data_IF_569353597295
#
_entry.id   IF_569353597295
#
_cell.length_a   1.000
_cell.length_b   1.000
_cell.length_c   1.000
_cell.angle_alpha   90.00
_cell.angle_beta   90.00
_cell.angle_gamma   90.00
#
_symmetry.space_group_name_H-M   'P 1'
#
loop_
_entity.id
_entity.type
_entity.pdbx_description
1 polymer ?
#
# COMPACT_ATOMS: atom_id res chain seq x y z
N UNK A 1 -41.94 1.42 35.18
CA UNK A 1 -41.31 2.42 34.02
C UNK A 1 -41.79 1.06 32.72
N UNK A 2 -42.35 2.14 31.68
CA UNK A 2 -42.67 1.82 30.27
C UNK A 2 -41.43 1.92 29.43
N UNK A 3 -42.24 0.93 28.32
CA UNK A 3 -41.15 -0.21 27.28
C UNK A 3 -40.24 0.82 26.55
N UNK A 4 -40.90 2.09 26.12
CA UNK A 4 -40.95 2.76 25.20
C UNK A 4 -39.64 4.02 26.71
N UNK A 5 -39.88 4.68 27.80
CA UNK A 5 -38.75 5.04 28.80
C UNK A 5 -37.48 4.44 28.74
N UNK A 6 -38.21 2.41 28.82
CA UNK A 6 -36.58 1.80 29.29
C UNK A 6 -35.62 1.90 27.70
N UNK A 7 -36.38 1.82 26.21
CA UNK A 7 -35.33 2.03 24.78
C UNK A 7 -35.13 3.24 24.71
N UNK A 8 -35.75 4.49 25.03
CA UNK A 8 -35.21 5.77 25.37
C UNK A 8 -33.94 6.00 25.94
N UNK A 9 -33.78 5.51 26.89
CA UNK A 9 -32.72 5.77 28.30
C UNK A 9 -31.46 4.44 27.70
N UNK A 10 -32.19 3.74 26.98
CA UNK A 10 -30.66 3.10 26.71
C UNK A 10 -30.09 3.43 25.50
N UNK A 11 -31.16 3.93 24.47
CA UNK A 11 -30.34 4.85 23.12
C UNK A 11 -29.63 6.46 23.45
N UNK A 12 -30.27 7.09 24.60
CA UNK A 12 -29.57 8.28 25.37
C UNK A 12 -28.17 8.22 25.95
N UNK A 13 -28.19 6.88 26.53
CA UNK A 13 -27.08 6.20 27.48
C UNK A 13 -26.01 5.52 26.56
N UNK A 14 -26.55 5.40 25.07
CA UNK A 14 -25.53 4.58 24.16
C UNK A 14 -24.23 5.06 23.67
N UNK A 15 -23.06 5.16 24.85
CA UNK A 15 -21.71 5.55 24.02
C UNK A 15 -21.70 4.97 22.52
N UNK A 16 -21.26 6.37 21.75
CA UNK A 16 -20.57 6.13 20.54
C UNK A 16 -19.69 4.59 20.75
N UNK A 17 -19.96 3.98 19.22
CA UNK A 17 -19.23 2.72 19.24
C UNK A 17 -17.91 3.35 18.89
N UNK A 18 -16.86 2.96 20.56
CA UNK A 18 -15.53 3.10 19.74
C UNK A 18 -15.31 2.99 18.58
N UNK A 19 -14.37 4.53 17.84
CA UNK A 19 -13.89 4.72 17.02
C UNK A 19 -12.41 3.49 16.93
N UNK A 20 -12.82 2.29 16.26
CA UNK A 20 -11.39 1.57 16.36
C UNK A 20 -10.25 2.46 15.91
N UNK A 21 -8.94 2.42 16.53
CA UNK A 21 -8.31 3.24 16.79
C UNK A 21 -6.77 2.81 15.87
N UNK A 22 -7.05 2.96 14.58
CA UNK A 22 -5.97 3.01 14.04
C UNK A 22 -4.56 2.62 14.95
N UNK A 23 -4.01 1.32 14.41
CA UNK A 23 -2.44 1.09 15.56
C UNK A 23 -1.42 2.23 14.91
N UNK A 24 -0.75 2.99 15.70
CA UNK A 24 0.60 3.23 15.14
C UNK A 24 0.98 2.96 14.09
N UNK A 25 1.01 1.52 14.04
CA UNK A 25 1.82 0.56 13.17
C UNK A 25 1.22 0.78 11.52
N UNK A 26 -0.13 0.43 11.84
CA UNK A 26 -0.92 0.61 10.83
C UNK A 26 -0.77 1.74 10.04
N UNK A 27 -1.26 3.29 10.76
CA UNK A 27 -0.86 4.49 10.05
C UNK A 27 0.59 4.33 9.28
N UNK A 28 1.90 4.27 10.13
CA UNK A 28 2.85 4.08 9.95
C UNK A 28 2.87 3.18 8.39
N UNK A 29 2.28 2.50 8.14
CA UNK A 29 2.36 1.32 6.84
C UNK A 29 1.90 2.57 5.93
N UNK A 30 0.61 3.06 6.63
CA UNK A 30 -0.20 3.79 5.20
C UNK A 30 0.32 4.66 4.74
N UNK A 31 1.43 5.95 5.48
CA UNK A 31 1.67 6.31 5.17
C UNK A 31 3.24 6.03 4.14
N UNK A 32 3.88 5.02 4.80
CA UNK A 32 4.93 4.18 4.05
C UNK A 32 4.41 4.18 2.41
N UNK A 33 3.22 3.33 2.19
CA UNK A 33 2.57 2.91 1.01
C UNK A 33 2.40 4.64 0.69
N UNK A 34 1.61 5.58 1.09
CA UNK A 34 1.24 6.56 0.46
C UNK A 34 2.82 7.35 -0.51
N UNK A 35 3.95 7.17 0.17
CA UNK A 35 5.29 7.75 -0.32
C UNK A 35 6.12 6.58 -1.12
N UNK A 36 5.65 5.38 -1.16
CA UNK A 36 6.01 4.15 -2.37
C UNK A 36 5.09 4.72 -3.71
N UNK A 37 4.14 4.65 -3.75
CA UNK A 37 3.02 4.66 -4.48
C UNK A 37 3.36 6.51 -4.96
N UNK A 38 3.55 7.20 -4.33
CA UNK A 38 4.77 8.83 -5.10
C UNK A 38 6.07 8.40 -5.51
N UNK A 39 6.42 7.27 -5.75
CA UNK A 39 8.00 7.02 -6.25
C UNK A 39 8.87 7.70 -5.31
N UNK A 40 8.93 7.55 -4.39
CA UNK A 40 10.11 7.86 -2.91
C UNK A 40 10.58 7.16 -2.26
N UNK A 41 11.49 7.46 -1.73
CA UNK A 41 12.14 6.33 -0.37
C UNK A 41 11.12 6.58 0.84
N UNK A 42 10.79 5.44 1.34
CA UNK A 42 10.33 5.14 2.56
C UNK A 42 11.14 4.80 3.85
N UNK A 43 12.21 5.31 4.18
CA UNK A 43 13.32 5.42 4.99
C UNK A 43 13.47 5.64 6.24
N UNK A 44 13.87 5.08 7.84
CA UNK A 44 14.10 5.81 8.53
C UNK A 44 15.20 5.17 9.46
N UNK A 45 15.63 5.58 10.44
CA UNK A 45 16.98 5.56 11.38
C UNK A 45 16.86 6.05 12.73
N UNK A 46 16.99 4.58 13.45
CA UNK A 46 17.20 4.50 15.16
C UNK A 46 18.33 5.07 15.73
N UNK A 47 18.63 5.38 16.83
CA UNK A 47 19.59 5.68 17.58
C UNK A 47 20.70 4.91 17.38
N UNK A 48 21.93 4.95 17.10
CA UNK A 48 22.91 4.57 16.64
C UNK A 48 23.11 3.26 15.60
N UNK A 49 21.79 2.99 14.61
CA UNK A 49 21.64 1.61 13.91
C UNK A 49 21.53 2.33 12.66
N UNK A 50 22.21 1.62 11.60
CA UNK A 50 21.87 2.10 10.21
C UNK A 50 20.58 2.62 9.71
N UNK A 51 20.67 3.47 8.56
CA UNK A 51 19.08 3.43 8.16
C UNK A 51 18.34 2.50 7.74
N UNK A 52 17.02 2.33 7.77
CA UNK A 52 16.52 1.11 7.31
C UNK A 52 15.35 1.41 6.66
N UNK A 53 14.70 0.73 5.92
CA UNK A 53 13.07 1.13 5.62
C UNK A 53 13.06 0.49 3.80
N UNK A 54 12.04 0.79 3.09
CA UNK A 54 12.05 0.39 1.84
C UNK A 54 12.56 1.34 0.88
N UNK A 55 13.25 1.26 -0.16
CA UNK A 55 13.37 2.51 -1.01
C UNK A 55 12.77 2.35 -2.51
N UNK A 56 12.31 3.18 -2.86
CA UNK A 56 11.73 2.77 -4.31
C UNK A 56 12.04 1.51 -5.39
N UNK A 57 13.17 1.57 -5.50
CA UNK A 57 14.24 0.55 -6.54
C UNK A 57 13.80 -0.84 -5.92
N UNK A 58 13.54 -1.32 -4.12
CA UNK A 58 13.40 -2.23 -3.65
C UNK A 58 11.69 -2.45 -4.12
N UNK A 59 10.85 -1.44 -3.91
CA UNK A 59 9.50 -1.66 -4.08
C UNK A 59 9.63 -2.01 -6.07
N UNK A 60 10.03 -1.37 -6.79
CA UNK A 60 10.01 -1.48 -8.27
C UNK A 60 10.43 -3.20 -8.42
N UNK A 61 11.50 -3.81 -7.88
CA UNK A 61 11.92 -5.09 -7.89
C UNK A 61 10.46 -6.10 -7.69
N UNK A 62 9.88 -5.22 -6.32
CA UNK A 62 9.11 -6.61 -5.71
C UNK A 62 7.98 -6.33 -7.22
N UNK A 63 7.04 -5.09 -7.68
CA UNK A 63 6.29 -5.05 -8.52
C UNK A 63 6.67 -6.02 -10.10
N UNK A 64 8.48 -5.90 -10.47
CA UNK A 64 8.83 -6.43 -11.34
C UNK A 64 8.72 -8.03 -10.80
N UNK A 65 8.89 -8.53 -9.45
CA UNK A 65 8.73 -10.12 -9.69
C UNK A 65 6.95 -10.44 -9.24
N UNK A 66 6.53 -9.93 -9.02
CA UNK A 66 4.76 -9.62 -9.05
C UNK A 66 4.43 -9.94 -10.70
N UNK A 67 4.95 -8.87 -11.56
CA UNK A 67 4.10 -8.93 -12.60
C UNK A 67 5.20 -9.78 -13.75
N UNK A 68 6.42 -10.61 -13.41
CA UNK A 68 7.14 -11.80 -13.90
C UNK A 68 6.04 -12.82 -13.99
N UNK A 69 5.48 -13.31 -12.85
CA UNK A 69 4.86 -13.93 -12.32
C UNK A 69 3.20 -14.22 -13.11
N UNK A 70 3.24 -13.41 -13.78
CA UNK A 70 1.71 -13.05 -14.50
C UNK A 70 2.24 -13.23 -15.95
N UNK A 71 3.26 -13.09 -15.72
CA UNK A 71 3.91 -13.00 -17.58
C UNK A 71 4.07 -14.49 -17.71
N UNK A 72 3.30 -15.10 -18.70
CA UNK A 72 3.08 -16.41 -18.92
C UNK A 72 2.05 -17.03 -18.89
N UNK A 73 0.84 -16.58 -18.05
CA UNK A 73 -0.16 -16.58 -17.96
C UNK A 73 -1.20 -16.78 -19.23
N UNK A 74 -2.27 -17.79 -19.25
CA UNK A 74 -3.17 -17.98 -20.49
C UNK A 74 -3.93 -16.70 -21.11
N UNK A 75 -3.90 -15.79 -20.03
CA UNK A 75 -4.48 -14.70 -19.72
C UNK A 75 -4.27 -13.81 -20.92
N UNK A 76 -2.64 -13.29 -20.06
CA UNK A 76 -1.91 -12.43 -20.65
C UNK A 76 -1.51 -12.39 -22.07
N UNK A 77 -1.82 -11.92 -22.73
CA UNK A 77 -1.16 -11.54 -24.22
C UNK A 77 0.07 -11.95 -24.23
N UNK A 78 0.80 -12.84 -24.64
CA UNK A 78 2.24 -12.67 -25.36
C UNK A 78 2.78 -11.38 -25.89
N UNK A 79 2.06 -10.40 -26.39
CA UNK A 79 2.72 -9.16 -26.77
C UNK A 79 2.64 -7.94 -25.79
N UNK A 80 2.06 -8.17 -24.68
CA UNK A 80 1.64 -6.90 -23.87
C UNK A 80 3.03 -5.97 -23.11
N UNK A 81 4.33 -6.90 -22.66
CA UNK A 81 5.20 -6.29 -22.35
C UNK A 81 5.58 -5.51 -23.54
N UNK A 82 5.70 -6.56 -24.58
CA UNK A 82 6.29 -5.30 -25.96
C UNK A 82 5.47 -4.03 -26.65
N UNK A 83 4.15 -3.87 -26.75
CA UNK A 83 3.10 -3.26 -26.12
C UNK A 83 3.25 -2.02 -25.24
N UNK A 84 3.70 -2.00 -23.95
CA UNK A 84 3.55 -1.53 -23.14
C UNK A 84 5.10 -0.42 -23.27
N UNK A 85 6.32 -1.42 -23.69
CA UNK A 85 7.51 -0.64 -24.03
C UNK A 85 7.01 0.32 -25.19
N UNK A 86 6.70 0.18 -26.62
CA UNK A 86 6.43 0.80 -27.63
C UNK A 86 5.36 1.77 -26.85
N UNK A 87 4.51 1.50 -26.44
CA UNK A 87 3.42 3.07 -25.81
C UNK A 87 4.49 3.81 -24.57
N UNK A 88 5.12 3.53 -24.13
CA UNK A 88 5.96 4.59 -23.67
C UNK A 88 7.15 4.82 -24.27
N UNK A 89 7.52 4.49 -25.52
CA UNK A 89 8.58 5.37 -26.18
C UNK A 89 7.96 6.01 -26.79
N UNK A 90 6.42 6.02 -27.21
CA UNK A 90 5.86 6.74 -28.16
C UNK A 90 5.05 7.99 -27.09
N UNK A 91 4.84 7.53 -25.99
CA UNK A 91 4.63 8.79 -24.71
C UNK A 91 3.31 8.73 -24.80
N UNK A 92 2.48 7.70 -25.80
CA UNK A 92 1.31 7.25 -25.41
C UNK A 92 0.89 6.44 -24.08
N UNK A 93 0.14 7.51 -23.08
CA UNK A 93 0.34 7.28 -21.52
C UNK A 93 -0.84 6.19 -21.72
N UNK A 94 -2.01 6.65 -21.63
CA UNK A 94 -2.93 5.68 -21.82
C UNK A 94 -2.88 4.24 -22.47
N UNK A 95 -2.05 3.90 -23.44
CA UNK A 95 -1.80 2.72 -24.19
C UNK A 95 -1.02 2.23 -23.41
N UNK A 96 0.26 2.67 -22.80
CA UNK A 96 0.93 2.54 -21.74
C UNK A 96 0.33 1.97 -20.44
N UNK A 97 -0.96 2.58 -20.30
CA UNK A 97 -1.10 1.77 -18.69
C UNK A 97 -2.07 1.14 -19.08
N UNK A 98 -2.94 0.57 -19.96
CA UNK A 98 -3.66 -0.56 -20.39
C UNK A 98 -2.94 -1.39 -20.68
N UNK A 99 -1.71 -1.31 -21.44
CA UNK A 99 -0.83 -2.66 -21.30
C UNK A 99 -0.41 -3.17 -20.10
N UNK A 100 -0.12 -2.19 -18.82
CA UNK A 100 0.64 -2.35 -17.64
C UNK A 100 -1.07 -3.40 -17.17
N UNK A 101 -1.86 -2.73 -16.79
CA UNK A 101 -3.32 -3.32 -16.57
C UNK A 101 -3.27 -4.73 -16.85
N UNK A 102 -3.29 -4.84 -18.39
CA UNK A 102 -3.80 -6.23 -18.51
C UNK A 102 -2.17 -6.98 -18.22
N UNK A 103 -0.93 -6.62 -18.29
CA UNK A 103 -0.13 -7.65 -17.57
C UNK A 103 -0.57 -8.01 -16.05
N UNK A 104 -0.75 -7.17 -15.49
CA UNK A 104 -0.64 -7.62 -13.85
C UNK A 104 -1.86 -8.43 -13.75
N UNK A 105 -3.26 -8.41 -14.79
CA UNK A 105 -4.20 -9.31 -14.63
C UNK A 105 -5.16 -9.11 -13.62
N UNK A 106 -5.45 -8.55 -12.70
CA UNK A 106 -6.02 -8.43 -11.39
C UNK A 106 -7.10 -7.13 -11.40
N UNK A 107 -8.66 -7.27 -11.04
CA UNK A 107 -9.63 -6.13 -10.49
C UNK A 107 -9.12 -4.66 -10.59
N UNK A 108 -8.54 -4.69 -9.52
CA UNK A 108 -7.46 -3.75 -9.09
C UNK A 108 -5.89 -3.29 -8.78
N UNK A 109 -5.38 -2.86 -10.26
CA UNK A 109 -3.90 -2.98 -10.34
C UNK A 109 -3.58 -1.96 -9.13
N UNK A 110 -4.13 -0.67 -8.91
CA UNK A 110 -3.70 -0.23 -7.56
C UNK A 110 -3.59 -0.65 -6.11
N UNK A 111 -4.78 -1.27 -5.54
CA UNK A 111 -4.88 -1.78 -4.90
C UNK A 111 -3.46 -3.17 -4.22
N UNK A 112 -3.24 -3.83 -5.58
CA UNK A 112 -2.56 -4.82 -6.01
C UNK A 112 -1.21 -4.04 -5.59
N UNK A 113 -0.62 -3.35 -6.05
CA UNK A 113 0.81 -2.07 -5.90
C UNK A 113 0.03 -1.80 -4.28
N UNK A 114 -0.60 -1.33 -4.06
CA UNK A 114 -0.46 -0.66 -2.33
C UNK A 114 -0.24 -2.20 -0.94
N UNK A 115 -0.81 -3.28 -1.74
CA UNK A 115 -0.94 -4.43 -1.07
C UNK A 115 0.53 -5.20 -1.24
N UNK A 116 1.57 -5.10 -2.03
CA UNK A 116 3.13 -5.07 -2.55
C UNK A 116 3.78 -4.14 -1.36
N UNK A 117 3.50 -3.01 -1.63
CA UNK A 117 3.78 -1.84 -0.75
C UNK A 117 4.17 -2.50 0.74
N UNK A 118 2.20 -2.84 1.10
CA UNK A 118 2.24 -3.31 2.32
C UNK A 118 2.96 -4.24 3.30
N UNK A 119 3.11 -5.21 2.13
CA UNK A 119 3.42 -6.60 2.64
C UNK A 119 5.62 -6.35 2.82
N UNK A 120 6.37 -5.25 1.85
CA UNK A 120 7.69 -4.96 2.24
C UNK A 120 7.74 -3.76 3.34
N UNK A 121 6.92 -3.31 3.77
CA UNK A 121 6.90 -2.31 5.12
C UNK A 121 6.33 -3.07 6.40
N UNK A 122 5.41 -4.18 6.52
CA UNK A 122 5.03 -4.62 7.26
C UNK A 122 6.27 -5.23 8.50
N UNK A 123 7.37 -5.56 8.11
CA UNK A 123 8.43 -6.47 8.96
C UNK A 123 9.32 -4.88 9.64
N UNK A 124 8.79 -3.85 9.06
CA UNK A 124 9.39 -2.51 9.43
C UNK A 124 8.61 -1.43 10.41
N UNK A 125 7.28 -1.67 10.64
CA UNK A 125 6.20 -1.12 11.19
C UNK A 125 6.42 -0.60 12.90
N UNK A 126 6.86 -1.95 13.63
CA UNK A 126 7.33 -1.51 14.56
C UNK A 126 8.50 -0.51 15.19
N UNK A 127 9.85 -1.16 14.50
CA UNK A 127 11.06 -0.40 14.06
C UNK A 127 10.75 1.33 14.07
N UNK A 128 9.83 1.67 12.84
CA UNK A 128 9.58 2.76 12.45
C UNK A 128 8.63 3.78 13.32
N UNK A 129 7.71 2.98 14.13
CA UNK A 129 7.19 3.98 14.59
C UNK A 129 7.95 4.25 16.36
N UNK A 130 8.77 2.95 16.44
CA UNK A 130 9.77 3.37 17.54
C UNK A 130 10.72 4.79 17.49
N UNK A 131 11.27 4.92 15.57
CA UNK A 131 12.06 5.72 15.23
C UNK A 131 11.55 7.18 15.30
N UNK A 132 10.31 7.63 15.03
CA UNK A 132 9.23 8.35 15.20
C UNK A 132 9.37 9.07 16.18
N UNK A 133 9.29 7.93 17.64
CA UNK A 133 8.77 8.27 18.57
C UNK A 133 10.56 8.93 19.18
N UNK A 134 11.81 8.11 18.81
CA UNK A 134 12.31 8.98 19.03
C UNK A 134 12.97 9.92 18.57
N UNK A 135 12.87 10.56 17.46
CA UNK A 135 12.55 11.69 16.41
C UNK A 135 12.20 12.71 16.92
N UNK A 136 11.22 12.79 17.95
CA UNK A 136 9.89 13.49 18.70
C UNK A 136 10.65 13.82 20.38
N UNK A 137 11.50 13.66 20.56
CA UNK A 137 12.14 13.75 22.16
C UNK A 137 13.30 14.19 21.94
#
# INVERSE_FOLDING_TARGET
>A
MGALRAAQFEYDNRMPPAVSEISPEEQWIDDGIAELMARRDFVFQRRMRPKQGVTFERFAQAVDEFVMGQLGLPEVSGSALGRLVLAARCKVTNDAKAAADEIMSVANPEAALEEIARQLLTPFAKEGVLAQAEEAE
#
